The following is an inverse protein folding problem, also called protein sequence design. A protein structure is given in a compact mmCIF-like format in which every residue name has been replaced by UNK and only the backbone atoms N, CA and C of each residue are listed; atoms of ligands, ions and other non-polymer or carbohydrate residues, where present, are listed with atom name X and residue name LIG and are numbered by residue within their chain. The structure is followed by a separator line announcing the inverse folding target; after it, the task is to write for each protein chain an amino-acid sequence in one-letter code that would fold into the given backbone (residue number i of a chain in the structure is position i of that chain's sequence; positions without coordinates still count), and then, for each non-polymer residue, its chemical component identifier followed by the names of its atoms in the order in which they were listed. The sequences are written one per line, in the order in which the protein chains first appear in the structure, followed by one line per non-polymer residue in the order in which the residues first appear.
data_IF_198251492652
#
_entry.id   IF_198251492652
#
_cell.length_a   1.000
_cell.length_b   1.000
_cell.length_c   1.000
_cell.angle_alpha   90.00
_cell.angle_beta   90.00
_cell.angle_gamma   90.00
#
_symmetry.space_group_name_H-M   'P 1'
#
loop_
_entity.id
_entity.type
_entity.pdbx_description
1 polymer ?
#
# COMPACT_ATOMS: atom_id res chain seq x y z
N UNK A 1 -34.91 -18.29 -15.78
CA UNK A 1 -33.63 -17.78 -16.15
C UNK A 1 -33.05 -17.29 -15.75
N UNK A 2 -31.52 -17.57 -15.86
CA UNK A 2 -30.37 -16.66 -14.64
C UNK A 2 -30.52 -15.15 -14.37
N UNK A 3 -30.72 -14.78 -13.65
CA UNK A 3 -30.12 -13.75 -12.99
C UNK A 3 -28.35 -13.70 -11.98
N UNK A 4 -27.78 -15.07 -12.29
CA UNK A 4 -26.90 -15.23 -11.83
C UNK A 4 -25.63 -14.77 -12.15
N UNK A 5 -25.62 -14.40 -13.73
CA UNK A 5 -24.51 -14.09 -14.78
C UNK A 5 -23.68 -12.39 -14.93
N UNK A 6 -24.43 -11.76 -13.95
CA UNK A 6 -23.53 -10.35 -14.01
C UNK A 6 -22.90 -9.75 -12.96
N UNK A 7 -22.53 -10.79 -12.04
CA UNK A 7 -21.45 -10.81 -10.35
C UNK A 7 -20.26 -10.90 -10.73
N UNK A 8 -19.98 -11.61 -11.98
CA UNK A 8 -18.26 -12.68 -12.27
C UNK A 8 -17.64 -11.31 -12.56
N UNK A 9 -17.84 -10.02 -13.34
CA UNK A 9 -17.21 -9.17 -13.83
C UNK A 9 -16.84 -7.85 -12.88
N UNK A 10 -17.47 -7.90 -11.80
CA UNK A 10 -17.33 -6.37 -11.00
C UNK A 10 -15.84 -6.49 -10.39
N UNK A 11 -14.91 -5.43 -10.61
CA UNK A 11 -13.46 -5.39 -10.39
C UNK A 11 -13.56 -4.28 -8.76
N UNK A 12 -13.39 -4.56 -7.78
CA UNK A 12 -13.43 -3.60 -6.57
C UNK A 12 -12.85 -2.71 -6.26
N UNK A 13 -13.31 -1.30 -5.55
CA UNK A 13 -12.37 -0.43 -6.24
C UNK A 13 -11.44 -0.72 -5.67
N UNK A 14 -11.03 -1.25 -3.90
CA UNK A 14 -9.43 -1.70 -3.56
C UNK A 14 -8.61 -2.49 -4.91
N UNK A 15 -9.09 -2.63 -5.79
CA UNK A 15 -8.06 -3.69 -6.64
C UNK A 15 -7.84 -2.57 -7.90
N UNK A 16 -8.84 -1.69 -8.48
CA UNK A 16 -8.45 -0.61 -9.23
C UNK A 16 -7.20 0.19 -8.66
N UNK A 17 -7.69 0.81 -7.35
CA UNK A 17 -6.49 1.53 -6.35
C UNK A 17 -4.90 1.13 -6.72
N UNK A 18 -4.82 -0.73 -6.42
CA UNK A 18 -3.40 -1.12 -6.39
C UNK A 18 -3.32 -0.87 -8.04
N UNK A 19 -4.10 -1.53 -9.45
CA UNK A 19 -3.77 -1.35 -10.58
C UNK A 19 -3.28 0.33 -10.85
N UNK A 20 -4.15 1.40 -10.32
CA UNK A 20 -3.60 2.67 -10.80
C UNK A 20 -2.32 2.59 -10.43
N UNK A 21 -1.49 1.99 -9.53
CA UNK A 21 0.25 2.20 -9.58
C UNK A 21 0.76 1.15 -10.93
N UNK A 22 0.05 0.43 -11.68
CA UNK A 22 0.75 -0.62 -12.48
C UNK A 22 0.45 0.99 -14.16
N UNK A 23 -0.50 1.36 -14.06
CA UNK A 23 -1.27 2.58 -14.89
C UNK A 23 0.06 3.45 -15.25
N UNK A 24 0.35 3.51 -14.31
CA UNK A 24 1.27 4.70 -13.91
C UNK A 24 2.84 4.55 -14.03
N UNK A 25 3.29 3.52 -14.34
CA UNK A 25 4.56 2.34 -14.40
C UNK A 25 5.44 2.96 -12.39
N UNK A 26 4.30 3.22 -11.32
CA UNK A 26 4.72 3.12 -10.34
C UNK A 26 5.03 1.58 -9.70
N UNK A 27 4.87 1.01 -9.88
CA UNK A 27 4.52 -0.85 -9.46
C UNK A 27 4.29 -1.36 -11.10
N UNK A 28 5.27 -2.51 -10.96
CA UNK A 28 5.41 -3.64 -11.68
C UNK A 28 4.11 -4.36 -11.92
N UNK A 29 3.48 -4.85 -12.54
CA UNK A 29 2.25 -5.75 -12.78
C UNK A 29 2.12 -7.01 -12.07
N UNK A 30 3.33 -7.79 -12.66
CA UNK A 30 3.95 -9.10 -11.70
C UNK A 30 4.23 -8.68 -10.23
N UNK A 31 4.52 -7.81 -10.09
CA UNK A 31 5.17 -7.69 -8.59
C UNK A 31 3.55 -7.28 -7.81
N UNK A 32 2.82 -6.76 -8.01
CA UNK A 32 1.68 -6.31 -7.47
C UNK A 32 0.63 -7.95 -7.58
N UNK A 33 0.60 -8.86 -8.48
CA UNK A 33 -0.27 -9.85 -8.56
C UNK A 33 0.94 -11.04 -7.49
N UNK A 34 2.27 -10.68 -7.58
CA UNK A 34 2.79 -11.72 -6.40
C UNK A 34 2.30 -11.22 -4.99
N UNK A 35 2.11 -10.44 -4.61
CA UNK A 35 2.16 -9.78 -3.05
C UNK A 35 0.81 -9.58 -2.79
N UNK A 36 -0.18 -9.61 -3.52
CA UNK A 36 -1.69 -9.67 -2.72
C UNK A 36 -2.23 -11.01 -3.79
N UNK A 37 -2.29 -11.82 -2.76
CA UNK A 37 -3.65 -12.65 -2.76
C UNK A 37 -4.88 -12.98 -2.45
N UNK A 38 -5.66 -12.62 -3.98
CA UNK A 38 -7.21 -12.30 -3.93
C UNK A 38 -7.94 -14.04 -3.89
N UNK A 39 -8.90 -14.04 -3.19
CA UNK A 39 -9.90 -14.94 -3.48
C UNK A 39 -11.16 -14.48 -3.22
N UNK A 40 -12.27 -14.80 -4.16
CA UNK A 40 -13.69 -14.54 -3.14
C UNK A 40 -14.00 -14.95 -2.03
N UNK A 41 -14.97 -13.64 -1.62
CA UNK A 41 -14.93 -14.14 -0.04
C UNK A 41 -16.19 -15.37 0.38
N UNK A 42 -16.63 -15.80 -0.96
CA UNK A 42 -16.94 -17.35 -0.65
C UNK A 42 -16.53 -18.32 -0.30
N UNK A 43 -15.22 -17.76 -0.67
CA UNK A 43 -13.26 -19.34 -0.54
C UNK A 43 -12.94 -18.85 0.50
N UNK A 44 -13.14 -18.20 1.68
CA UNK A 44 -11.97 -17.79 2.98
C UNK A 44 -11.34 -18.60 3.42
N UNK A 45 -12.16 -20.18 3.50
CA UNK A 45 -11.46 -21.41 3.65
C UNK A 45 -10.22 -21.74 3.19
N UNK A 46 -9.96 -21.38 1.82
CA UNK A 46 -9.14 -21.60 0.75
C UNK A 46 -8.12 -20.80 0.88
N UNK A 47 -8.53 -19.42 1.11
CA UNK A 47 -7.54 -18.64 1.37
C UNK A 47 -6.61 -19.05 2.66
N UNK A 48 -7.53 -19.22 4.04
CA UNK A 48 -6.88 -19.45 5.16
C UNK A 48 -5.97 -20.84 5.45
N UNK A 49 -6.44 -21.65 4.64
CA UNK A 49 -5.60 -23.20 4.30
C UNK A 49 -4.48 -22.77 3.66
N UNK A 50 -4.20 -21.49 2.39
CA UNK A 50 -2.71 -21.04 2.08
C UNK A 50 -1.95 -20.65 3.05
N UNK A 51 -2.48 -19.98 3.75
CA UNK A 51 -2.00 -19.17 4.85
C UNK A 51 -1.35 -20.15 5.71
N UNK A 52 -2.00 -21.12 6.04
CA UNK A 52 -1.87 -22.55 7.34
C UNK A 52 -0.44 -23.56 6.19
N UNK A 53 -0.57 -23.75 5.04
CA UNK A 53 0.68 -24.38 4.84
C UNK A 53 1.83 -23.64 4.56
N UNK A 54 1.32 -22.57 3.87
CA UNK A 54 2.80 -21.50 4.23
C UNK A 54 3.60 -21.11 5.63
N UNK A 55 3.03 -20.76 6.53
CA UNK A 55 2.79 -21.21 8.05
C UNK A 55 4.07 -21.92 7.86
N UNK A 56 3.33 -23.62 7.99
CA UNK A 56 4.14 -24.74 7.96
C UNK A 56 5.19 -24.97 7.71
N UNK A 57 5.67 -24.18 6.28
CA UNK A 57 6.46 -24.53 5.57
C UNK A 57 7.61 -23.24 5.52
N UNK A 58 7.54 -22.39 6.19
CA UNK A 58 8.24 -21.18 6.66
C UNK A 58 8.56 -20.94 7.74
N UNK A 59 10.32 -20.87 8.14
CA UNK A 59 10.85 -21.03 9.42
C UNK A 59 10.58 -19.57 9.99
N UNK A 60 9.32 -19.14 10.49
CA UNK A 60 8.98 -17.84 11.48
C UNK A 60 8.96 -16.65 11.39
N UNK A 61 9.51 -15.85 10.31
CA UNK A 61 10.09 -14.79 9.89
C UNK A 61 8.78 -14.00 8.73
N UNK A 62 7.82 -14.00 8.71
CA UNK A 62 6.89 -13.63 8.17
C UNK A 62 5.11 -13.39 8.84
N UNK A 63 4.98 -12.14 8.17
CA UNK A 63 3.35 -11.65 8.82
C UNK A 63 2.43 -11.32 7.66
N UNK A 64 1.51 -12.67 7.98
CA UNK A 64 0.23 -12.44 6.60
C UNK A 64 -0.76 -11.30 7.05
N UNK A 65 -1.27 -10.43 6.40
CA UNK A 65 -2.16 -9.33 6.53
C UNK A 65 -3.47 -9.66 5.98
N UNK A 66 -4.36 -10.35 6.73
CA UNK A 66 -5.63 -10.84 6.16
C UNK A 66 -6.78 -9.16 5.66
N UNK A 67 -6.93 -9.02 4.79
CA UNK A 67 -7.93 -7.92 4.33
C UNK A 67 -9.30 -8.47 3.76
N UNK A 68 -10.41 -8.18 4.23
CA UNK A 68 -12.22 -7.86 3.70
C UNK A 68 -11.76 -7.25 2.83
N UNK A 69 -12.16 -7.22 1.71
CA UNK A 69 -12.47 -6.39 0.68
C UNK A 69 -14.53 -6.23 0.39
N UNK A 70 -14.27 -4.75 0.76
CA UNK A 70 -15.89 -4.50 0.28
C UNK A 70 -16.36 -3.82 -0.92
N UNK A 71 -17.64 -4.38 -1.43
CA UNK A 71 -17.99 -3.60 -3.07
C UNK A 71 -17.69 -2.37 -3.27
N UNK A 72 -17.83 -1.30 -2.65
CA UNK A 72 -18.36 -0.24 -2.66
C UNK A 72 -17.23 1.00 -2.04
N UNK A 73 -16.72 0.45 -1.20
CA UNK A 73 -15.39 1.14 -0.94
C UNK A 73 -13.83 0.61 -0.84
N UNK A 74 -13.16 1.50 -0.86
CA UNK A 74 -11.48 1.32 -0.55
C UNK A 74 -11.64 0.80 1.24
N UNK A 75 -12.22 0.86 1.72
CA UNK A 75 -11.66 1.26 3.33
C UNK A 75 -10.91 0.43 3.90
N UNK A 76 -10.54 1.14 4.89
CA UNK A 76 -9.29 0.28 6.01
C UNK A 76 -9.91 0.06 7.04
N UNK A 77 -9.70 -1.14 7.26
CA UNK A 77 -10.23 -2.08 8.61
C UNK A 77 -11.69 -3.01 8.72
N UNK A 78 -11.43 -4.03 9.21
CA UNK A 78 -10.05 -5.07 9.79
C UNK A 78 -9.40 -5.30 8.92
N UNK A 79 -8.07 -5.40 9.10
CA UNK A 79 -7.26 -6.23 8.81
C UNK A 79 -6.61 -7.53 9.70
N UNK A 80 -6.76 -8.40 9.64
CA UNK A 80 -5.94 -9.88 10.30
C UNK A 80 -4.51 -9.86 10.45
N UNK A 81 -3.90 -9.64 11.32
CA UNK A 81 -2.58 -9.94 11.82
C UNK A 81 -2.19 -11.15 12.17
N UNK A 82 -1.75 -12.12 11.17
CA UNK A 82 -1.13 -13.66 11.25
C UNK A 82 0.16 -13.71 11.23
N UNK A 83 0.09 -14.02 12.64
CA UNK A 83 2.09 -14.41 12.76
C UNK A 83 2.22 -16.11 13.17
N UNK A 84 1.14 -16.25 13.30
CA UNK A 84 1.13 -17.75 14.17
C UNK A 84 -0.30 -18.74 13.50
N UNK A 85 -0.52 -19.77 13.82
CA UNK A 85 -1.53 -20.95 13.70
C UNK A 85 -2.57 -20.42 14.43
N UNK A 86 -2.60 -19.91 15.70
CA UNK A 86 -3.19 -19.42 16.57
C UNK A 86 -3.89 -18.19 15.95
N UNK A 87 -3.23 -17.19 16.12
CA UNK A 87 -4.06 -16.06 15.23
C UNK A 87 -4.68 -16.26 14.01
N UNK A 88 -3.92 -17.70 13.22
CA UNK A 88 -5.65 -17.62 11.97
C UNK A 88 -6.52 -18.46 12.43
N UNK A 89 -6.35 -19.47 13.80
CA UNK A 89 -7.89 -19.97 14.52
C UNK A 89 -8.67 -18.64 14.70
N UNK A 90 -7.88 -17.53 15.44
CA UNK A 90 -8.86 -16.50 15.67
C UNK A 90 -9.66 -15.85 14.81
N UNK A 91 -8.65 -15.43 13.70
CA UNK A 91 -9.32 -15.10 12.56
C UNK A 91 -10.20 -15.85 11.48
N UNK A 92 -10.34 -16.94 11.37
CA UNK A 92 -11.19 -17.80 11.29
C UNK A 92 -12.68 -17.94 12.08
N UNK A 93 -12.58 -17.80 13.07
CA UNK A 93 -13.53 -17.49 14.29
C UNK A 93 -14.17 -16.43 14.10
N UNK A 94 -13.40 -15.40 14.03
CA UNK A 94 -14.22 -14.00 13.20
C UNK A 94 -14.85 -14.05 12.07
N UNK A 95 -13.84 -14.64 11.24
CA UNK A 95 -14.36 -15.08 10.21
C UNK A 95 -15.86 -15.48 9.72
N UNK A 96 -16.46 -16.68 10.63
CA UNK A 96 -17.84 -17.34 11.17
C UNK A 96 -18.35 -15.78 10.64
N UNK A 97 -18.75 -15.02 11.78
CA UNK A 97 -19.51 -13.72 12.03
C UNK A 97 -19.43 -13.05 11.25
N UNK A 98 -18.84 -12.93 10.49
CA UNK A 98 -18.56 -11.45 9.37
C UNK A 98 -19.77 -11.93 8.52
N UNK A 99 -20.83 -10.47 8.09
CA UNK A 99 -21.48 -10.43 7.02
C UNK A 99 -21.19 -10.48 5.61
N UNK A 100 -20.96 -11.30 5.16
CA UNK A 100 -20.38 -12.04 3.72
C UNK A 100 -20.97 -11.01 2.59
N UNK A 101 -22.10 -10.47 3.02
CA UNK A 101 -22.86 -9.83 1.75
C UNK A 101 -22.20 -8.36 1.45
N UNK A 102 -21.56 -7.68 2.85
CA UNK A 102 -20.76 -6.43 2.55
C UNK A 102 -18.91 -6.61 1.96
N UNK A 103 -18.83 -7.77 1.36
CA UNK A 103 -18.07 -7.86 1.44
C UNK A 103 -17.82 -8.63 -0.02
N UNK A 104 -17.24 -8.60 -1.13
CA UNK A 104 -16.94 -9.77 -2.39
C UNK A 104 -15.43 -10.45 -2.21
N UNK A 105 -14.35 -9.61 -2.25
CA UNK A 105 -13.06 -10.87 -1.86
C UNK A 105 -12.59 -10.81 -0.59
N UNK A 106 -11.41 -11.49 -0.39
CA UNK A 106 -11.07 -11.73 0.62
C UNK A 106 -9.39 -11.45 0.39
N UNK A 107 -8.54 -11.08 0.99
CA UNK A 107 -7.29 -10.96 0.11
C UNK A 107 -6.20 -11.58 1.60
N UNK A 108 -5.22 -11.70 0.87
CA UNK A 108 -3.86 -11.65 1.66
C UNK A 108 -2.31 -11.57 1.36
N UNK A 109 -1.32 -10.43 1.89
CA UNK A 109 -0.35 -9.76 1.63
C UNK A 109 0.65 -10.42 2.28
N UNK A 110 1.81 -11.17 2.00
CA UNK A 110 3.02 -11.44 3.17
C UNK A 110 4.33 -11.15 2.99
N UNK A 111 4.13 -10.35 4.23
CA UNK A 111 5.71 -9.50 4.61
C UNK A 111 6.56 -10.62 5.27
N UNK A 112 7.70 -10.26 4.72
CA UNK A 112 8.97 -10.70 5.81
C UNK A 112 9.04 -9.60 6.74
N UNK A 113 9.30 -10.05 8.01
CA UNK A 113 9.72 -9.40 8.76
C UNK A 113 10.86 -9.14 9.02
N UNK A 114 11.62 -7.89 8.48
CA UNK A 114 13.03 -7.71 8.47
C UNK A 114 13.34 -6.71 9.17
N UNK A 115 14.12 -6.21 10.57
CA UNK A 115 14.50 -5.52 11.38
C UNK A 115 15.01 -4.25 10.45
N UNK A 116 15.46 -4.51 9.67
CA UNK A 116 16.13 -3.07 8.44
C UNK A 116 15.78 -2.96 7.73
N UNK A 117 14.64 -3.40 7.43
CA UNK A 117 13.37 -2.87 6.21
C UNK A 117 12.92 -2.03 6.62
N UNK A 118 12.90 -0.34 5.79
CA UNK A 118 12.44 0.70 6.04
C UNK A 118 11.43 0.62 5.53
N UNK A 119 10.02 1.28 6.25
CA UNK A 119 8.72 1.99 5.37
C UNK A 119 8.82 3.06 5.46
N UNK A 120 7.84 3.99 4.60
CA UNK A 120 8.01 5.17 4.65
C UNK A 120 6.59 5.69 3.95
N UNK A 121 6.58 7.07 3.71
CA UNK A 121 5.20 7.36 3.23
C UNK A 121 5.70 9.15 2.71
N UNK A 122 6.03 9.25 1.73
CA UNK A 122 5.96 10.77 1.19
C UNK A 122 4.33 11.35 0.72
N UNK A 123 4.34 12.56 1.32
CA UNK A 123 3.08 13.32 0.89
C UNK A 123 3.71 14.51 0.33
N UNK A 124 2.99 14.84 -0.96
CA UNK A 124 3.32 15.81 -2.05
C UNK A 124 1.92 16.97 -1.80
N UNK A 125 1.85 17.51 -1.78
CA UNK A 125 1.08 19.41 -2.32
C UNK A 125 0.88 19.29 -3.46
N UNK A 126 -0.43 19.31 -3.74
CA UNK A 126 -0.77 19.24 -5.38
C UNK A 126 -1.31 20.52 -5.67
N UNK A 127 -0.65 21.88 -4.77
CA UNK A 127 -1.34 23.15 -4.94
C UNK A 127 -0.88 23.62 -6.02
N UNK A 128 -1.77 25.05 -6.75
CA UNK A 128 -1.80 25.31 -7.90
C UNK A 128 0.15 25.60 -8.68
N UNK A 129 1.09 25.51 -7.94
CA UNK A 129 2.07 26.01 -8.12
C UNK A 129 2.93 24.45 -9.21
N UNK A 130 2.19 22.91 -8.35
CA UNK A 130 3.10 21.92 -8.86
C UNK A 130 2.52 21.78 -10.60
N UNK A 131 3.81 21.40 -10.91
CA UNK A 131 4.38 20.34 -10.55
C UNK A 131 5.80 21.33 -10.55
N UNK A 132 5.40 22.88 -10.75
CA UNK A 132 6.82 23.56 -10.85
C UNK A 132 7.50 23.99 -9.68
N UNK A 133 7.01 23.93 -8.38
CA UNK A 133 7.17 24.05 -6.98
C UNK A 133 6.53 22.41 -6.29
N UNK A 134 7.56 22.02 -6.15
CA UNK A 134 7.29 20.70 -5.28
C UNK A 134 8.00 20.45 -3.63
N UNK A 135 6.71 20.61 -3.13
CA UNK A 135 6.82 20.52 -1.57
C UNK A 135 6.26 19.24 -0.65
N UNK A 136 7.25 18.47 -0.36
CA UNK A 136 7.24 16.97 0.35
C UNK A 136 7.56 17.05 1.69
N UNK A 137 6.47 15.94 2.33
CA UNK A 137 7.05 15.67 3.62
C UNK A 137 7.12 14.22 3.71
N UNK A 138 8.27 13.04 4.14
CA UNK A 138 8.53 12.22 4.14
C UNK A 138 8.48 11.48 5.95
N UNK A 139 8.22 10.72 6.13
CA UNK A 139 8.09 9.62 6.95
C UNK A 139 8.38 8.36 6.90
N UNK A 140 9.11 8.05 7.83
CA UNK A 140 9.69 6.55 7.74
C UNK A 140 10.05 6.35 8.92
N UNK A 141 10.02 4.57 8.93
CA UNK A 141 10.59 3.44 10.44
C UNK A 141 11.30 2.33 9.90
N UNK A 142 11.51 1.84 10.95
CA UNK A 142 12.48 1.14 10.59
C UNK A 142 11.60 -0.19 11.01
N UNK A 143 10.83 -1.40 10.65
CA UNK A 143 10.49 -2.53 11.28
C UNK A 143 10.02 -3.63 10.22
N UNK A 144 8.62 -4.00 10.75
CA UNK A 144 7.62 -4.59 10.06
C UNK A 144 6.60 -4.18 9.14
N UNK A 145 6.39 -3.04 9.18
CA UNK A 145 4.98 -2.45 8.77
C UNK A 145 5.23 -0.68 8.60
N UNK A 146 4.45 -0.12 6.88
CA UNK A 146 4.50 1.42 7.27
C UNK A 146 3.06 1.71 8.31
N UNK A 147 2.38 0.91 8.96
CA UNK A 147 1.30 1.14 10.21
C UNK A 147 1.94 1.75 10.89
N UNK A 148 2.98 1.23 11.63
CA UNK A 148 3.79 1.57 12.51
C UNK A 148 3.43 3.14 12.78
N UNK A 149 4.04 3.72 11.23
CA UNK A 149 3.85 5.46 11.58
C UNK A 149 2.57 5.93 12.30
N UNK A 150 1.41 5.26 12.17
CA UNK A 150 0.08 5.69 12.41
C UNK A 150 0.54 6.26 13.88
N UNK A 151 1.04 5.26 14.35
CA UNK A 151 1.21 4.89 16.04
C UNK A 151 1.99 6.03 16.53
N UNK A 152 2.95 7.21 15.64
CA UNK A 152 3.52 8.50 16.04
C UNK A 152 2.68 9.63 17.05
N UNK A 153 2.74 10.02 17.98
CA UNK A 153 4.52 9.84 18.54
C UNK A 153 4.70 8.90 19.26
N UNK A 154 3.90 7.57 19.72
CA UNK A 154 4.30 6.83 20.50
C UNK A 154 4.95 5.40 19.74
N UNK A 155 5.97 5.39 19.36
CA UNK A 155 6.97 4.24 18.85
C UNK A 155 8.27 3.76 19.31
N UNK A 156 8.46 2.67 19.38
CA UNK A 156 9.51 1.77 19.67
C UNK A 156 10.14 1.58 19.37
N UNK A 157 9.92 1.96 17.61
CA UNK A 157 11.07 2.17 16.67
C UNK A 157 11.66 2.84 16.38
N UNK A 158 13.07 3.52 15.69
CA UNK A 158 13.51 4.76 14.71
C UNK A 158 12.30 5.20 13.92
N UNK A 159 12.47 6.24 13.88
CA UNK A 159 11.44 7.15 13.21
C UNK A 159 12.21 8.54 13.13
N UNK A 160 12.16 9.02 11.50
CA UNK A 160 12.05 10.32 11.09
C UNK A 160 11.03 10.96 10.20
N UNK A 161 10.68 12.25 10.70
CA UNK A 161 9.94 13.19 10.07
C UNK A 161 10.24 13.91 9.46
N UNK A 162 10.57 14.23 7.56
CA UNK A 162 11.28 15.27 7.37
C UNK A 162 10.66 15.62 6.17
N UNK A 163 11.26 17.14 6.04
CA UNK A 163 10.36 17.93 4.86
C UNK A 163 11.66 18.26 3.69
N UNK A 164 11.05 18.41 2.25
CA UNK A 164 11.98 17.90 1.10
C UNK A 164 11.32 19.41 0.20
N UNK A 165 12.08 20.68 0.30
CA UNK A 165 12.05 21.61 -1.13
C UNK A 165 12.43 20.79 -2.61
N UNK A 166 11.58 21.09 -3.09
CA UNK A 166 11.85 20.04 -4.56
C UNK A 166 12.47 19.07 -4.81
N UNK A 167 12.43 18.34 -5.71
CA UNK A 167 13.68 16.64 -6.19
C UNK A 167 14.71 16.61 -5.53
N UNK A 168 14.94 17.55 -5.26
CA UNK A 168 16.50 17.54 -4.63
C UNK A 168 16.78 16.95 -3.32
N UNK A 169 18.24 17.13 -2.75
CA UNK A 169 18.49 16.79 -1.52
C UNK A 169 18.55 17.64 -0.55
N UNK A 170 17.72 18.21 -0.69
CA UNK A 170 17.53 19.81 0.10
C UNK A 170 16.58 19.26 1.02
N UNK A 171 16.99 19.14 2.48
CA UNK A 171 15.58 18.26 3.62
C UNK A 171 16.05 18.79 5.14
N UNK A 172 15.04 19.02 5.60
CA UNK A 172 15.13 19.50 7.12
C UNK A 172 14.48 18.24 7.67
N UNK A 173 15.39 17.36 8.78
CA UNK A 173 14.84 16.54 9.97
C UNK A 173 13.85 17.75 10.57
N UNK A 174 12.49 17.06 10.48
CA UNK A 174 11.45 18.12 11.25
C UNK A 174 11.55 17.17 12.72
N UNK A 175 11.27 15.73 12.67
CA UNK A 175 11.26 14.88 13.79
C UNK A 175 11.99 13.74 13.65
N UNK A 176 12.31 13.38 15.02
CA UNK A 176 13.41 11.81 15.14
C UNK A 176 12.83 11.57 16.37
N UNK A 177 12.93 9.92 16.73
CA UNK A 177 12.72 9.03 17.14
C UNK A 177 14.47 7.99 17.14
N UNK A 178 15.40 8.05 17.85
CA UNK A 178 16.56 7.41 18.22
C UNK A 178 16.35 6.30 19.24
N UNK A 179 15.78 5.17 18.59
CA UNK A 179 15.54 3.93 19.66
C UNK A 179 16.64 2.94 19.00
N UNK A 180 17.12 2.26 17.98
CA UNK A 180 17.88 1.71 17.84
C UNK A 180 19.38 2.39 16.45
N UNK A 181 18.85 3.56 16.04
CA UNK A 181 19.06 3.41 14.78
C UNK A 181 19.78 5.24 15.49
N UNK A 182 21.49 5.36 15.26
CA UNK A 182 22.10 6.90 14.91
C UNK A 182 21.40 8.01 14.12
N UNK A 183 21.58 8.94 14.51
CA UNK A 183 21.13 10.22 13.40
C UNK A 183 21.89 10.47 11.90
N UNK A 184 23.35 9.53 12.62
CA UNK A 184 24.19 9.77 10.66
C UNK A 184 23.25 8.64 10.20
N UNK A 185 23.14 7.54 10.18
CA UNK A 185 22.23 6.30 10.08
C UNK A 185 20.64 6.55 9.57
N UNK A 186 20.36 7.42 10.42
CA UNK A 186 18.52 7.89 9.74
C UNK A 186 18.88 9.17 8.68
N UNK A 187 20.30 9.85 8.71
CA UNK A 187 20.36 11.03 7.62
C UNK A 187 20.99 9.99 6.28
N UNK A 188 21.78 9.21 6.32
CA UNK A 188 22.16 8.36 5.41
C UNK A 188 21.02 7.50 4.28
N UNK A 189 19.99 7.16 5.55
CA UNK A 189 18.86 6.11 4.68
C UNK A 189 17.97 7.20 4.18
N UNK A 190 18.02 8.83 4.36
CA UNK A 190 17.29 9.83 3.92
C UNK A 190 17.26 10.11 2.58
N UNK A 191 18.83 10.12 2.45
CA UNK A 191 19.67 10.86 1.74
C UNK A 191 19.63 9.40 0.22
N UNK A 192 19.35 8.31 0.64
CA UNK A 192 19.68 7.06 -0.11
C UNK A 192 17.81 7.03 -0.52
N UNK A 193 17.12 6.90 0.23
CA UNK A 193 15.36 7.17 -0.32
C UNK A 193 15.32 8.17 -1.28
N UNK A 194 15.91 9.22 -0.94
CA UNK A 194 15.65 10.47 -2.14
C UNK A 194 16.56 10.12 -3.13
N UNK A 195 17.33 9.55 -3.54
CA UNK A 195 17.97 8.81 -4.48
C UNK A 195 17.27 7.85 -5.25
N UNK A 196 16.77 7.24 -4.63
CA UNK A 196 16.06 5.89 -4.97
C UNK A 196 14.46 6.58 -5.46
N UNK A 197 14.00 7.54 -4.88
CA UNK A 197 12.70 8.17 -5.70
C UNK A 197 12.73 9.22 -6.54
N UNK A 198 13.91 9.45 -6.95
CA UNK A 198 14.01 10.23 -7.63
C UNK A 198 13.96 9.52 -9.20
N UNK A 199 13.90 8.49 -8.87
CA UNK A 199 14.06 7.32 -10.53
C UNK A 199 12.38 7.64 -10.83
N UNK A 200 11.73 7.53 -10.05
CA UNK A 200 10.03 7.59 -10.02
C UNK A 200 9.75 8.98 -10.30
N UNK A 201 10.09 10.11 -10.30
CA UNK A 201 10.09 11.29 -10.43
C UNK A 201 9.31 11.86 -11.51
N UNK A 202 9.52 11.29 -12.86
CA UNK A 202 8.27 11.96 -13.70
C UNK A 202 6.85 10.90 -13.66
N UNK A 203 7.06 9.74 -13.02
CA UNK A 203 5.53 9.25 -12.73
C UNK A 203 4.76 9.51 -11.56
N UNK A 204 5.73 10.42 -10.55
CA UNK A 204 5.38 10.55 -9.52
C UNK A 204 4.52 11.76 -10.03
N UNK A 205 5.30 12.63 -10.69
CA UNK A 205 4.64 13.95 -11.63
C UNK A 205 3.35 13.81 -12.45
N UNK A 206 3.48 13.01 -13.18
CA UNK A 206 2.06 12.93 -14.11
C UNK A 206 1.38 12.17 -13.71
N UNK A 207 1.70 11.31 -12.04
CA UNK A 207 0.47 10.25 -11.72
C UNK A 207 -0.06 12.12 -10.79
N UNK A 208 0.75 12.92 -9.75
CA UNK A 208 -0.08 13.46 -9.02
C UNK A 208 -0.52 14.40 -9.79
N UNK A 209 -0.27 14.90 -11.20
CA UNK A 209 -1.18 15.97 -12.32
C UNK A 209 -2.61 15.84 -12.75
N UNK A 210 -2.47 14.45 -13.07
CA UNK A 210 -3.38 13.41 -12.67
C UNK A 210 -4.56 13.33 -11.28
N UNK A 211 -3.94 13.06 -10.56
CA UNK A 211 -4.98 13.33 -9.01
C UNK A 211 -5.42 14.84 -9.00
N UNK A 212 -4.49 15.69 -9.23
CA UNK A 212 -4.78 17.25 -9.43
C UNK A 212 -5.94 17.83 -10.19
N UNK A 213 -6.11 16.78 -10.89
CA UNK A 213 -7.02 17.16 -11.98
C UNK A 213 -8.32 16.60 -11.46
N UNK A 214 -8.20 15.35 -10.78
CA UNK A 214 -9.45 14.68 -10.16
C UNK A 214 -10.41 15.62 -9.23
N UNK A 215 -9.58 16.76 -9.30
CA UNK A 215 -9.81 17.90 -7.81
C UNK A 215 -9.66 17.39 -6.26
N UNK A 216 -8.36 16.64 -6.24
CA UNK A 216 -7.53 16.41 -4.77
C UNK A 216 -6.58 17.42 -5.11
N UNK A 217 -6.34 17.55 -3.58
CA UNK A 217 -4.81 18.34 -3.48
C UNK A 217 -3.82 17.94 -2.74
N UNK A 218 -3.92 16.14 -2.62
CA UNK A 218 -2.43 16.00 -1.91
C UNK A 218 -2.82 14.88 -2.44
N UNK A 219 -1.23 13.77 -2.96
CA UNK A 219 -0.76 12.40 -2.65
C UNK A 219 -0.06 11.96 -1.82
N UNK A 220 -0.04 11.14 -1.27
CA UNK A 220 0.83 10.13 -0.27
C UNK A 220 1.11 8.92 -1.01
N UNK A 221 2.41 8.42 -1.27
CA UNK A 221 2.70 7.34 -2.22
C UNK A 221 3.45 6.56 -0.79
N UNK A 222 2.86 5.35 -0.08
CA UNK A 222 3.62 4.73 0.65
C UNK A 222 4.77 4.04 -0.18
N UNK A 223 5.96 3.57 0.51
CA UNK A 223 6.78 2.70 0.08
C UNK A 223 7.31 1.64 1.01
N UNK A 224 8.18 0.52 0.19
CA UNK A 224 9.26 0.04 1.32
C UNK A 224 10.71 -0.31 0.54
N UNK A 225 11.62 -0.21 1.61
CA UNK A 225 13.21 -0.41 0.78
C UNK A 225 13.58 -1.62 2.00
N UNK A 226 14.08 -2.44 1.27
CA UNK A 226 15.03 -4.32 1.60
C UNK A 226 16.25 -3.35 1.35
N UNK A 227 17.16 -4.20 2.37
CA UNK A 227 18.49 -3.84 2.43
C UNK A 227 19.37 -4.10 1.30
N UNK A 228 19.05 -4.28 0.19
CA UNK A 228 19.64 -4.89 -1.33
C UNK A 228 18.98 -3.30 -1.75
N UNK A 229 18.47 -2.29 -1.49
CA UNK A 229 17.94 -1.06 -1.32
C UNK A 229 17.18 -1.83 -2.59
N UNK A 230 16.58 -2.66 -2.65
CA UNK A 230 15.42 -2.93 -3.53
C UNK A 230 13.72 -1.93 -2.83
N UNK A 231 13.27 -0.73 -3.36
CA UNK A 231 12.85 -0.18 -3.62
C UNK A 231 10.90 -0.08 -3.80
N UNK A 232 10.10 -0.03 -3.46
CA UNK A 232 9.12 -0.80 -3.94
C UNK A 232 7.47 0.12 -3.53
N UNK A 233 6.90 0.97 -4.59
CA UNK A 233 6.00 1.63 -4.52
C UNK A 233 4.76 0.65 -3.89
N UNK A 234 4.55 0.48 -2.76
CA UNK A 234 3.00 -0.25 -2.32
C UNK A 234 1.71 0.21 -2.40
N UNK A 235 1.61 1.55 -1.98
CA UNK A 235 0.22 1.90 -1.56
C UNK A 235 0.46 3.44 -2.36
N UNK A 236 -0.93 4.23 -2.36
CA UNK A 236 -0.79 5.70 -2.30
C UNK A 236 -2.61 5.69 -2.17
N UNK A 237 -2.51 7.14 -1.08
CA UNK A 237 -3.80 7.72 -0.81
C UNK A 237 -3.80 9.21 -1.38
N UNK A 238 -4.67 9.92 -0.87
CA UNK A 238 -4.84 11.32 -1.53
C UNK A 238 -6.02 11.63 -0.53
N UNK A 239 -6.28 12.69 -0.94
CA UNK A 239 -8.04 13.16 0.40
C UNK A 239 -9.30 13.29 -0.27
N UNK A 240 -9.15 12.18 -1.77
CA UNK A 240 -10.30 11.61 -2.21
C UNK A 240 -10.01 10.23 -2.88
N UNK A 241 -10.13 9.17 -2.81
CA UNK A 241 -9.38 8.78 -3.40
C UNK A 241 -10.47 7.88 -4.45
N UNK A 242 -11.68 7.84 -4.12
CA UNK A 242 -13.31 7.37 -5.17
C UNK A 242 -12.71 8.42 -6.14
N UNK A 243 -12.76 9.61 -6.08
CA UNK A 243 -12.80 10.09 -6.95
C UNK A 243 -12.06 10.31 -8.18
N UNK A 244 -10.50 9.54 -8.22
CA UNK A 244 -9.53 8.98 -8.75
C UNK A 244 -9.62 7.67 -9.22
N UNK A 245 -10.36 6.42 -8.29
CA UNK A 245 -10.96 5.31 -9.21
C UNK A 245 -12.38 5.51 -10.08
N UNK A 246 -12.91 6.77 -9.80
CA UNK A 246 -14.11 6.74 -10.58
C UNK A 246 -13.67 7.34 -12.29
N UNK A 247 -12.76 8.15 -11.95
CA UNK A 247 -12.35 8.91 -13.26
C UNK A 247 -11.22 7.74 -13.84
N UNK A 248 -10.68 6.63 -13.61
CA UNK A 248 -9.94 5.78 -14.17
C UNK A 248 -11.55 4.64 -14.70
N UNK A 249 -12.53 4.18 -13.77
CA UNK A 249 -13.25 3.45 -13.84
C UNK A 249 -13.94 4.26 -15.14
N UNK A 250 -14.18 4.99 -15.19
CA UNK A 250 -15.66 5.68 -16.45
C UNK A 250 -14.57 5.88 -17.53
N UNK A 251 -13.30 6.20 -17.97
CA UNK A 251 -12.69 6.21 -18.55
C UNK A 251 -12.19 4.99 -19.70
N UNK A 252 -12.73 3.79 -18.65
CA UNK A 252 -12.14 2.66 -18.77
C UNK A 252 -13.38 1.85 -19.85
N UNK A 253 -14.35 2.81 -19.98
CA UNK A 253 -14.78 2.31 -21.06
C UNK A 253 -14.49 1.85 -22.50
N UNK A 254 -13.02 1.88 -22.19
CA UNK A 254 -12.44 1.71 -23.82
C UNK A 254 -11.26 1.15 -23.39
N UNK A 255 -10.82 0.88 -21.85
CA UNK A 255 -10.03 -0.24 -21.77
C UNK A 255 -10.59 -1.26 -20.56
N UNK A 256 -11.35 -2.18 -21.33
CA UNK A 256 -11.57 -3.42 -20.85
C UNK A 256 -10.72 -4.48 -20.60
N UNK A 257 -9.59 -4.27 -21.32
CA UNK A 257 -8.80 -5.70 -21.71
C UNK A 257 -7.76 -5.34 -19.75
N UNK A 258 -7.68 -4.17 -19.44
CA UNK A 258 -6.44 -4.22 -18.42
C UNK A 258 -7.15 -5.12 -16.87
N UNK A 259 -8.82 -5.34 -17.07
CA UNK A 259 -8.70 -5.86 -15.47
C UNK A 259 -9.54 -7.35 -15.73
N UNK A 260 -9.37 -7.90 -16.65
CA UNK A 260 -10.31 -9.14 -16.98
C UNK A 260 -8.65 -10.44 -16.51
N UNK A 261 -9.16 -11.01 -15.89
CA UNK A 261 -7.75 -12.20 -15.21
C UNK A 261 -8.00 -13.17 -16.03
N UNK A 262 -7.56 -14.00 -17.00
CA UNK A 262 -7.67 -14.55 -16.89
C UNK A 262 -7.31 -16.24 -16.08
#
# INVERSE_FOLDING_TARGET
MSALSQMDNFVPPKWIKHKILTIWNLRDENDLKSTIHRYSINEYEKCLQKIDEELRSSGGNFVYIIKLVYRNSVYKLPNFLIHSREDLLTCRDKLKDVKKEQFIEIWYCKNITLKETIFGRVLFSLDELFPRIVKRKMEIVWGNSARLIEQYPNLECAFASVEIDGWEKNFRIVDVIQADKSKAEIQEAVVMLLDLLIIYQRRIIDFGKFVNECGCSSLCIEFLCENDRKFTIIDWDCDNDMKVINRISRGAGTIAELFVVK
#
